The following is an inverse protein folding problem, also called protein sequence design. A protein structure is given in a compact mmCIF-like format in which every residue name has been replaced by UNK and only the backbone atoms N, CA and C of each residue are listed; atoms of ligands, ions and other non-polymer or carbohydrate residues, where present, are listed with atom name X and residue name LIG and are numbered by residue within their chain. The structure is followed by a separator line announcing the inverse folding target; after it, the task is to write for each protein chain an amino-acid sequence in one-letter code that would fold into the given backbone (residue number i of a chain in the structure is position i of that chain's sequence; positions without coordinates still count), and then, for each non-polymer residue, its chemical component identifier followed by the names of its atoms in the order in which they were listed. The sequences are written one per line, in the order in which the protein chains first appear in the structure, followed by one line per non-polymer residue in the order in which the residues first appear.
data_IF_123341953002
#
_entry.id   IF_123341953002
#
_cell.length_a   1.000
_cell.length_b   1.000
_cell.length_c   1.000
_cell.angle_alpha   90.00
_cell.angle_beta   90.00
_cell.angle_gamma   90.00
#
_symmetry.space_group_name_H-M   'P 1'
#
loop_
_entity.id
_entity.type
_entity.pdbx_description
1 polymer ?
#
# COMPACT_ATOMS: atom_id res chain seq x y z
N UNK A 1 9.74 25.46 -28.51
CA UNK A 1 8.66 24.59 -28.09
C UNK A 1 9.36 23.38 -27.30
N UNK A 2 9.74 22.81 -28.50
CA UNK A 2 10.46 20.87 -28.23
C UNK A 2 11.61 21.28 -27.11
N UNK A 3 12.85 22.17 -27.22
CA UNK A 3 13.80 22.08 -26.29
C UNK A 3 13.26 22.62 -24.87
N UNK A 4 11.37 22.41 -24.28
CA UNK A 4 10.71 22.48 -22.95
C UNK A 4 10.10 21.44 -23.13
N UNK A 5 10.37 20.07 -23.45
CA UNK A 5 9.33 19.19 -23.81
C UNK A 5 8.27 19.06 -24.42
N UNK A 6 7.74 20.34 -24.78
CA UNK A 6 6.68 20.62 -25.82
C UNK A 6 6.97 20.64 -27.57
N UNK A 7 6.03 19.35 -27.56
CA UNK A 7 6.14 18.53 -29.18
C UNK A 7 4.55 19.16 -29.63
N UNK A 8 4.93 20.29 -30.71
CA UNK A 8 3.41 21.08 -31.46
C UNK A 8 3.57 20.09 -32.63
N UNK A 9 2.41 19.47 -32.75
CA UNK A 9 1.62 19.10 -33.92
C UNK A 9 1.37 19.55 -35.27
N UNK A 10 0.65 20.35 -35.18
CA UNK A 10 0.53 21.40 -35.62
C UNK A 10 1.15 22.78 -35.28
N UNK A 11 1.88 23.57 -36.60
CA UNK A 11 2.15 25.13 -36.23
C UNK A 11 1.55 26.31 -36.17
N UNK A 12 -0.03 25.90 -37.04
CA UNK A 12 -1.03 27.40 -36.09
C UNK A 12 -1.37 27.42 -34.50
N UNK A 13 -1.13 26.40 -34.21
CA UNK A 13 -1.02 26.15 -32.48
C UNK A 13 -0.77 26.71 -31.63
N UNK A 14 0.36 27.15 -32.26
CA UNK A 14 1.37 28.19 -31.46
C UNK A 14 0.51 29.49 -30.88
N UNK A 15 0.41 30.02 -32.15
CA UNK A 15 -0.78 31.40 -31.91
C UNK A 15 -1.69 31.14 -31.52
N UNK A 16 -2.65 29.98 -31.44
CA UNK A 16 -3.78 29.79 -30.75
C UNK A 16 -3.66 29.88 -29.15
N UNK A 17 -2.41 29.14 -28.97
CA UNK A 17 -2.20 28.93 -27.47
C UNK A 17 -2.04 30.12 -27.01
N UNK A 18 -1.09 30.97 -27.60
CA UNK A 18 -0.95 32.01 -27.17
C UNK A 18 -2.56 33.40 -26.73
N UNK A 19 -3.53 32.99 -27.21
CA UNK A 19 -5.00 33.56 -27.15
C UNK A 19 -5.51 32.44 -26.09
N UNK A 20 -4.99 31.30 -25.26
CA UNK A 20 -6.07 30.73 -24.24
C UNK A 20 -6.41 31.51 -23.54
N UNK A 21 -7.75 31.49 -22.85
CA UNK A 21 -7.85 32.10 -21.90
C UNK A 21 -8.75 31.08 -20.57
N UNK A 22 -8.43 29.97 -20.77
CA UNK A 22 -9.23 28.91 -20.20
C UNK A 22 -8.30 27.56 -20.18
N UNK A 23 -7.39 27.10 -19.13
CA UNK A 23 -6.83 25.59 -19.25
C UNK A 23 -7.75 24.66 -18.45
N UNK A 24 -8.12 23.50 -19.33
CA UNK A 24 -8.73 22.40 -18.66
C UNK A 24 -7.36 20.94 -18.21
N UNK A 25 -7.53 20.94 -17.40
CA UNK A 25 -5.85 19.95 -17.26
C UNK A 25 -6.86 18.53 -16.47
N UNK A 26 -6.44 17.38 -17.13
CA UNK A 26 -6.65 16.35 -16.07
C UNK A 26 -5.75 16.51 -15.02
N UNK A 27 -6.08 15.86 -13.78
CA UNK A 27 -4.74 15.44 -12.68
C UNK A 27 -4.08 14.25 -12.82
N UNK A 28 -4.49 13.34 -12.81
CA UNK A 28 -3.45 12.41 -12.35
C UNK A 28 -2.62 12.20 -13.76
N UNK A 29 -1.18 12.06 -13.91
CA UNK A 29 0.02 12.16 -15.12
C UNK A 29 -0.17 13.56 -15.13
N UNK A 30 -0.60 14.86 -15.60
CA UNK A 30 -0.30 15.55 -15.42
C UNK A 30 -0.31 16.82 -14.06
N UNK A 31 -1.12 16.99 -13.36
CA UNK A 31 -1.02 17.92 -12.22
C UNK A 31 -0.86 17.17 -10.86
N UNK A 32 -0.21 16.39 -11.02
CA UNK A 32 0.51 15.28 -10.26
C UNK A 32 1.82 13.82 -11.04
N UNK A 33 2.32 13.08 -10.25
CA UNK A 33 3.37 12.33 -10.81
C UNK A 33 2.41 11.29 -11.28
N UNK A 34 1.58 11.23 -10.59
CA UNK A 34 1.06 9.71 -10.60
C UNK A 34 1.66 8.57 -9.89
N UNK A 35 2.76 9.14 -9.06
CA UNK A 35 3.66 7.94 -8.18
C UNK A 35 2.95 8.50 -6.26
N UNK A 36 2.16 7.58 -6.50
CA UNK A 36 1.10 7.57 -5.31
C UNK A 36 2.46 7.26 -3.63
N UNK A 37 2.43 7.82 -2.75
CA UNK A 37 2.73 7.44 -1.60
C UNK A 37 2.06 7.23 -0.54
N UNK A 38 2.16 6.14 0.62
CA UNK A 38 1.73 6.62 1.43
C UNK A 38 2.51 7.15 2.35
N UNK A 39 2.15 8.16 3.04
CA UNK A 39 2.53 9.11 3.88
C UNK A 39 1.84 9.42 5.29
N UNK A 40 1.15 8.45 5.28
CA UNK A 40 0.45 8.99 7.08
C UNK A 40 -0.54 7.52 6.88
N UNK A 41 -0.36 6.77 8.12
CA UNK A 41 -0.79 6.48 8.58
C UNK A 41 -1.10 6.02 10.56
N UNK A 42 -2.48 5.04 10.96
CA UNK A 42 -2.74 5.46 12.19
C UNK A 42 -3.35 4.13 12.42
N UNK A 43 -2.84 3.57 13.74
CA UNK A 43 -3.33 2.57 14.47
C UNK A 43 -3.43 2.24 15.67
N UNK A 44 -4.61 1.34 16.31
CA UNK A 44 -5.06 1.31 17.40
C UNK A 44 -3.69 2.09 18.74
N UNK A 45 -3.99 2.90 19.58
CA UNK A 45 -3.47 3.14 20.42
C UNK A 45 -3.85 2.23 22.18
N UNK A 46 -2.84 1.74 22.57
CA UNK A 46 -2.98 1.30 23.66
C UNK A 46 -3.60 1.81 25.42
N UNK A 47 -3.99 3.47 24.61
CA UNK A 47 -4.60 4.54 26.11
C UNK A 47 -5.90 3.80 25.92
N UNK A 48 -6.45 3.81 27.37
CA UNK A 48 -7.84 3.48 27.71
C UNK A 48 -9.01 4.42 27.23
N UNK A 49 -8.60 5.35 26.43
CA UNK A 49 -9.94 5.79 25.64
C UNK A 49 -10.14 5.33 24.22
N UNK A 50 -11.33 4.31 24.31
CA UNK A 50 -11.47 3.42 23.05
C UNK A 50 -11.85 4.51 21.64
N UNK A 51 -11.28 4.07 20.75
CA UNK A 51 -11.04 4.57 19.37
C UNK A 51 -10.08 5.53 19.20
N UNK A 52 -9.42 5.52 20.16
CA UNK A 52 -7.91 6.72 20.27
C UNK A 52 -6.91 5.46 19.16
N UNK A 53 -6.03 6.32 18.15
CA UNK A 53 -5.34 5.81 16.91
C UNK A 53 -4.16 6.66 17.86
N UNK A 54 -3.24 5.90 17.36
CA UNK A 54 -1.55 7.07 17.69
C UNK A 54 -1.48 6.87 15.55
N UNK A 55 -1.26 8.15 15.30
CA UNK A 55 -1.02 8.30 14.31
C UNK A 55 0.73 8.60 13.84
N UNK A 56 0.74 8.24 12.48
CA UNK A 56 2.12 8.23 11.90
C UNK A 56 2.62 8.69 10.53
N UNK A 57 3.59 9.85 10.14
CA UNK A 57 4.38 10.45 9.37
C UNK A 57 5.10 9.48 8.61
N UNK A 58 4.85 9.65 7.82
CA UNK A 58 5.90 8.63 6.29
C UNK A 58 6.71 8.88 5.50
N UNK A 59 7.70 9.33 5.51
CA UNK A 59 8.83 10.12 4.55
C UNK A 59 9.15 9.49 3.31
N UNK A 60 9.22 9.69 2.54
CA UNK A 60 9.96 9.21 0.89
C UNK A 60 9.21 9.84 0.13
N UNK A 61 9.53 9.49 -1.43
CA UNK A 61 8.90 10.30 -2.05
C UNK A 61 8.98 8.65 -3.41
N UNK A 62 7.95 8.67 -4.54
CA UNK A 62 7.81 7.91 -5.19
C UNK A 62 7.51 6.24 -4.17
N UNK A 63 8.31 5.15 -4.88
CA UNK A 63 7.81 3.99 -4.76
C UNK A 63 9.50 3.81 -3.55
N UNK A 64 10.38 4.44 -3.23
CA UNK A 64 11.59 4.51 -2.04
C UNK A 64 10.95 3.72 -0.82
N UNK A 65 11.71 2.08 -0.66
CA UNK A 65 11.40 1.64 0.43
C UNK A 65 12.17 2.33 1.76
N UNK A 66 13.36 3.37 1.48
CA UNK A 66 13.93 3.98 2.29
C UNK A 66 12.99 4.96 3.13
N UNK A 67 13.29 5.55 4.14
CA UNK A 67 12.59 6.96 4.53
C UNK A 67 12.03 6.69 6.43
N UNK A 68 12.13 7.29 6.95
CA UNK A 68 11.64 7.06 8.41
C UNK A 68 9.97 7.36 8.45
N UNK A 69 9.74 6.86 9.89
CA UNK A 69 8.57 6.86 10.51
C UNK A 69 8.39 7.75 11.43
N UNK A 70 7.36 8.63 11.59
CA UNK A 70 7.64 9.81 12.98
C UNK A 70 6.28 10.09 13.41
N UNK A 71 5.80 9.89 14.47
CA UNK A 71 7.17 9.29 15.44
C UNK A 71 7.84 8.35 15.38
N UNK A 72 8.87 8.12 16.01
CA UNK A 72 9.86 6.87 15.92
C UNK A 72 8.82 5.63 16.02
N UNK A 73 8.81 4.89 15.74
CA UNK A 73 7.95 3.62 15.47
C UNK A 73 8.77 2.49 15.29
N UNK A 74 9.05 1.29 16.13
CA UNK A 74 9.99 0.66 16.24
C UNK A 74 9.24 -0.80 15.71
N UNK A 75 10.15 -1.66 14.96
CA UNK A 75 9.40 -2.64 14.10
C UNK A 75 8.67 -4.03 14.66
N UNK A 76 8.13 -4.78 14.27
CA UNK A 76 7.23 -5.22 14.83
C UNK A 76 7.80 -6.42 15.27
N UNK A 77 7.12 -6.38 16.90
CA UNK A 77 7.67 -7.81 17.67
C UNK A 77 6.59 -8.52 18.28
N UNK A 78 6.69 -9.56 19.50
CA UNK A 78 5.83 -10.19 20.11
C UNK A 78 4.64 -9.41 20.59
N UNK A 79 5.05 -8.17 20.83
CA UNK A 79 4.55 -7.55 22.21
C UNK A 79 3.70 -6.20 21.18
N UNK A 80 3.52 -6.28 19.62
CA UNK A 80 3.37 -5.17 18.82
C UNK A 80 2.73 -6.14 17.52
N UNK A 81 1.65 -7.37 17.68
CA UNK A 81 1.06 -8.42 17.40
C UNK A 81 0.37 -7.51 16.26
N UNK A 82 -0.38 -5.99 16.77
CA UNK A 82 -0.93 -4.94 15.94
C UNK A 82 -0.34 -5.15 15.00
N UNK A 83 0.40 -3.94 14.99
CA UNK A 83 1.55 -3.45 14.10
C UNK A 83 2.30 -4.81 12.80
N UNK A 84 1.86 -5.55 13.19
CA UNK A 84 2.57 -6.76 12.95
C UNK A 84 1.07 -7.38 11.83
N UNK A 85 0.13 -7.46 12.29
CA UNK A 85 -0.86 -7.77 11.19
C UNK A 85 -1.27 -6.78 10.39
N UNK A 86 -1.08 -5.44 10.83
CA UNK A 86 -0.88 -4.32 9.38
C UNK A 86 -0.24 -4.47 8.29
N UNK A 87 1.37 -4.87 9.02
CA UNK A 87 2.06 -4.82 7.85
C UNK A 87 2.21 -6.11 6.88
N UNK A 88 1.84 -7.39 7.54
CA UNK A 88 1.24 -8.42 7.21
C UNK A 88 -0.28 -8.01 6.08
N UNK A 89 -0.92 -7.37 6.68
CA UNK A 89 -2.56 -6.80 5.44
C UNK A 89 -1.70 -6.14 4.28
N UNK A 90 -1.09 -5.23 4.62
CA UNK A 90 -0.33 -4.08 3.74
C UNK A 90 0.01 -4.93 2.73
N UNK A 91 1.30 -6.64 2.85
CA UNK A 91 1.87 -7.36 2.35
C UNK A 91 1.39 -8.08 1.07
N UNK A 92 0.32 -8.64 2.28
CA UNK A 92 -0.50 -9.52 1.62
C UNK A 92 -1.73 -9.28 0.90
N UNK A 93 -2.26 -8.76 1.29
CA UNK A 93 -3.24 -7.93 0.38
C UNK A 93 -2.86 -7.27 -0.36
N UNK A 94 -2.28 -7.57 -1.58
CA UNK A 94 -1.12 -6.99 -2.06
C UNK A 94 -0.88 -7.70 -3.17
N UNK A 95 -1.02 -7.61 -5.09
CA UNK A 95 -0.20 -7.64 -6.39
C UNK A 95 0.39 -6.92 -6.68
N UNK A 96 0.71 -5.61 -6.49
CA UNK A 96 1.58 -4.91 -6.83
C UNK A 96 3.23 -5.08 -6.70
N UNK A 97 4.12 -5.13 -7.13
CA UNK A 97 5.40 -5.28 -7.37
C UNK A 97 6.56 -4.19 -7.71
N UNK A 98 7.75 -4.03 -6.63
CA UNK A 98 8.72 -3.16 -6.97
C UNK A 98 9.57 -3.74 -7.77
N UNK A 99 10.62 -3.10 -8.44
CA UNK A 99 11.71 -3.33 -9.15
C UNK A 99 12.93 -2.28 -9.47
N UNK A 100 13.74 -2.34 -9.71
CA UNK A 100 14.16 -1.13 -10.77
C UNK A 100 14.49 -1.51 -12.08
N UNK A 101 14.63 0.01 -12.76
CA UNK A 101 14.37 0.00 -13.87
C UNK A 101 15.10 -0.18 -14.67
N UNK A 102 16.20 -0.92 -14.72
CA UNK A 102 17.05 -1.65 -15.49
C UNK A 102 17.17 -3.23 -15.27
N UNK A 103 15.74 -3.80 -14.87
CA UNK A 103 15.65 -5.45 -14.74
C UNK A 103 15.48 -5.77 -15.98
N UNK A 104 15.69 -7.00 -16.50
CA UNK A 104 15.39 -7.27 -17.92
C UNK A 104 13.35 -7.45 -17.87
N UNK A 105 13.38 -6.70 -19.18
CA UNK A 105 11.58 -6.97 -18.84
C UNK A 105 10.88 -5.94 -18.66
N UNK A 106 11.29 -4.65 -18.58
CA UNK A 106 11.30 -3.24 -18.60
C UNK A 106 9.89 -2.47 -19.47
N UNK A 107 9.44 -3.10 -20.47
CA UNK A 107 8.31 -2.87 -21.23
C UNK A 107 7.20 -2.69 -21.58
N UNK A 108 6.74 -4.19 -21.02
CA UNK A 108 5.15 -4.73 -21.45
C UNK A 108 3.90 -4.01 -20.13
N UNK A 109 4.10 -3.14 -18.99
CA UNK A 109 3.41 -3.12 -18.30
C UNK A 109 3.59 -1.55 -17.32
N UNK A 110 4.09 -0.97 -17.96
CA UNK A 110 4.40 0.53 -17.39
C UNK A 110 3.33 1.48 -18.37
N UNK A 111 2.47 1.86 -17.38
CA UNK A 111 2.17 3.28 -17.98
C UNK A 111 2.31 4.41 -18.19
N UNK A 112 3.66 4.23 -19.16
CA UNK A 112 4.46 5.25 -19.63
C UNK A 112 4.49 6.33 -20.29
N UNK A 113 3.91 7.57 -19.36
CA UNK A 113 3.89 8.66 -20.36
C UNK A 113 5.61 9.40 -19.83
N UNK A 114 6.10 8.89 -18.67
CA UNK A 114 7.68 9.39 -18.96
C UNK A 114 8.68 8.89 -19.45
N UNK A 115 9.63 10.18 -20.63
CA UNK A 115 10.44 9.95 -21.15
C UNK A 115 11.47 9.39 -20.43
N UNK A 116 12.11 8.42 -21.03
CA UNK A 116 13.53 7.76 -20.76
C UNK A 116 14.60 9.04 -20.57
N UNK A 117 15.03 9.82 -19.81
CA UNK A 117 16.32 10.65 -19.75
C UNK A 117 17.36 9.99 -20.35
N UNK A 118 17.44 9.60 -21.27
CA UNK A 118 18.55 8.90 -21.83
C UNK A 118 19.37 10.37 -22.51
N UNK A 119 19.23 11.36 -22.03
CA UNK A 119 20.50 12.74 -22.30
C UNK A 119 21.40 12.87 -21.08
N UNK A 120 22.39 12.41 -21.53
CA UNK A 120 23.22 12.98 -20.85
C UNK A 120 23.83 11.11 -19.80
N UNK A 121 25.19 10.65 -20.31
CA UNK A 121 25.43 9.31 -19.85
C UNK A 121 26.57 9.63 -18.43
N UNK A 122 25.74 10.09 -17.69
CA UNK A 122 26.40 10.15 -16.11
C UNK A 122 26.08 8.48 -15.27
N UNK A 123 27.02 7.72 -15.36
CA UNK A 123 26.94 6.60 -14.55
C UNK A 123 26.84 6.58 -13.16
N UNK A 124 26.05 7.47 -12.75
CA UNK A 124 26.17 7.91 -11.15
C UNK A 124 24.52 8.21 -10.97
N UNK A 125 23.92 8.05 -11.47
CA UNK A 125 22.17 8.22 -11.31
C UNK A 125 21.83 6.90 -10.65
N UNK A 126 21.59 6.50 -9.09
CA UNK A 126 20.62 5.34 -9.13
C UNK A 126 19.54 5.27 -9.78
N UNK A 127 18.90 3.71 -9.99
CA UNK A 127 18.11 3.30 -10.92
C UNK A 127 17.00 3.24 -10.18
N UNK A 128 15.68 4.24 -11.10
CA UNK A 128 14.95 4.53 -10.78
C UNK A 128 13.84 3.06 -9.96
N UNK A 129 12.99 3.69 -9.36
CA UNK A 129 12.40 2.31 -8.73
C UNK A 129 10.96 2.22 -9.32
N UNK A 130 10.27 1.17 -10.26
CA UNK A 130 9.71 1.61 -10.73
C UNK A 130 8.34 0.25 -10.22
N UNK A 131 7.19 0.79 -10.48
CA UNK A 131 6.17 -0.53 -9.83
C UNK A 131 5.19 -1.35 -11.09
N UNK A 132 4.94 -2.40 -10.94
CA UNK A 132 4.22 -3.14 -11.62
C UNK A 132 2.93 -3.15 -11.08
N UNK A 133 1.82 -3.15 -11.63
CA UNK A 133 0.39 -3.33 -10.58
C UNK A 133 0.05 -1.88 -10.37
N UNK A 134 -0.94 -1.84 -9.52
CA UNK A 134 -1.74 -0.62 -9.03
C UNK A 134 -0.81 0.12 -8.58
N UNK A 135 -1.35 1.26 -8.29
CA UNK A 135 -0.01 2.68 -7.63
C UNK A 135 -0.26 2.53 -6.20
N UNK A 136 -1.66 2.46 -5.80
CA UNK A 136 -2.25 2.08 -4.55
C UNK A 136 -1.58 1.51 -3.66
N UNK A 137 -1.35 0.14 -4.21
CA UNK A 137 -1.15 -0.86 -3.81
C UNK A 137 0.26 -1.07 -3.66
N UNK A 138 1.15 -0.41 -4.56
CA UNK A 138 2.42 0.21 -4.41
C UNK A 138 3.13 0.67 -3.67
N UNK A 139 2.26 1.81 -3.03
CA UNK A 139 2.22 2.71 -2.04
C UNK A 139 2.20 1.75 -0.83
N UNK A 140 1.48 1.22 -0.48
CA UNK A 140 1.12 0.66 0.98
C UNK A 140 2.36 -0.37 0.60
N UNK A 141 2.45 -1.01 -0.30
CA UNK A 141 3.66 -2.31 0.17
C UNK A 141 5.28 -1.81 0.33
N UNK A 142 5.43 -0.33 -0.25
CA UNK A 142 5.85 0.82 0.56
C UNK A 142 6.23 0.76 2.03
N UNK A 143 5.03 1.03 2.39
CA UNK A 143 4.65 1.27 3.71
C UNK A 143 5.06 -0.03 4.50
N UNK A 144 5.08 -1.37 4.19
CA UNK A 144 5.52 -2.25 4.52
C UNK A 144 6.90 -2.16 4.61
N UNK A 145 7.19 -2.58 3.83
CA UNK A 145 9.13 -2.18 3.36
C UNK A 145 9.47 -1.10 4.55
N UNK A 146 8.64 -0.20 5.02
CA UNK A 146 9.54 1.14 5.58
C UNK A 146 8.69 0.46 7.63
N UNK A 147 8.08 -0.17 8.07
CA UNK A 147 7.59 -0.87 9.26
C UNK A 147 8.43 -2.04 9.29
N UNK A 148 8.75 -2.78 8.56
CA UNK A 148 9.86 -3.60 8.73
C UNK A 148 9.25 -5.69 9.30
N UNK A 149 9.53 -5.94 10.03
CA UNK A 149 8.92 -7.05 10.76
C UNK A 149 9.64 -7.64 11.98
N UNK A 150 9.22 -9.11 12.66
CA UNK A 150 10.11 -9.18 13.46
C UNK A 150 11.55 -10.02 13.81
N UNK A 151 12.04 -10.38 12.73
CA UNK A 151 13.44 -10.33 12.02
C UNK A 151 14.34 -9.10 12.26
N UNK A 152 14.81 -9.38 13.52
CA UNK A 152 16.23 -7.99 14.18
C UNK A 152 16.92 -8.21 12.91
N UNK A 153 17.37 -9.63 12.24
CA UNK A 153 18.70 -9.59 11.60
C UNK A 153 18.08 -8.72 9.89
N UNK A 154 17.12 -9.27 9.58
CA UNK A 154 16.49 -8.69 8.79
C UNK A 154 16.17 -6.90 8.68
N UNK A 155 15.90 -6.71 10.13
CA UNK A 155 15.46 -4.98 10.24
C UNK A 155 16.71 -4.26 10.15
N UNK A 156 17.58 -5.00 10.55
CA UNK A 156 19.06 -4.06 10.72
C UNK A 156 19.73 -4.19 9.48
N UNK A 157 19.23 -4.76 8.50
CA UNK A 157 20.07 -5.00 7.43
C UNK A 157 19.43 -4.19 6.24
N UNK A 158 17.94 -4.52 6.41
CA UNK A 158 16.88 -3.60 5.28
C UNK A 158 16.49 -2.21 5.77
N UNK A 159 15.89 -1.66 7.33
CA UNK A 159 15.65 -0.44 7.65
C UNK A 159 16.56 0.70 8.05
N UNK A 160 18.07 0.46 7.81
CA UNK A 160 19.70 0.94 7.88
C UNK A 160 19.98 1.61 6.59
N UNK A 161 19.52 0.82 5.45
CA UNK A 161 20.33 0.61 4.74
C UNK A 161 19.85 2.14 3.60
N UNK A 162 20.30 2.55 3.41
CA UNK A 162 20.04 4.01 2.00
C UNK A 162 20.12 3.17 0.36
N UNK A 163 20.93 2.19 0.70
CA UNK A 163 20.85 1.15 -0.87
C UNK A 163 20.62 0.27 -0.62
N UNK A 164 19.37 -0.29 -1.04
CA UNK A 164 18.71 -1.54 -0.80
C UNK A 164 19.01 -2.37 -2.23
N UNK A 165 19.58 -3.25 -1.72
CA UNK A 165 19.54 -3.97 -3.27
C UNK A 165 18.34 -4.24 -4.39
N UNK A 166 18.54 -5.31 -5.40
CA UNK A 166 17.64 -5.96 -6.06
C UNK A 166 16.52 -6.98 -5.45
N UNK A 167 17.56 -7.94 -4.12
CA UNK A 167 16.91 -8.55 -3.56
C UNK A 167 16.37 -8.27 -2.20
N UNK A 168 16.71 -6.86 -1.68
CA UNK A 168 16.18 -6.52 -0.36
C UNK A 168 14.94 -5.17 -0.72
N UNK A 169 14.87 -4.93 -1.83
CA UNK A 169 13.63 -3.95 -2.49
C UNK A 169 12.37 -4.44 -2.05
N UNK A 170 11.92 -5.51 -1.88
CA UNK A 170 10.90 -6.46 -0.80
C UNK A 170 11.27 -7.17 0.30
N UNK A 171 12.65 -6.88 0.83
CA UNK A 171 12.78 -8.16 1.89
C UNK A 171 11.41 -8.23 2.59
N UNK A 172 10.58 -7.41 3.58
CA UNK A 172 9.82 -7.23 4.61
C UNK A 172 8.51 -8.04 3.93
N UNK A 173 7.99 -7.67 2.77
CA UNK A 173 7.13 -8.28 1.76
C UNK A 173 7.27 -9.68 1.81
N UNK A 174 8.21 -10.32 1.59
CA UNK A 174 9.21 -11.42 0.56
C UNK A 174 9.23 -12.73 1.94
N UNK A 175 9.58 -11.91 3.70
CA UNK A 175 9.25 -12.21 4.84
C UNK A 175 7.90 -12.63 5.36
N UNK A 176 6.96 -12.13 5.04
CA UNK A 176 5.42 -12.07 5.09
C UNK A 176 5.05 -13.15 4.27
N UNK A 177 5.56 -13.18 3.52
CA UNK A 177 5.29 -14.35 2.05
C UNK A 177 5.28 -15.69 2.30
N UNK A 178 6.96 -15.81 2.82
CA UNK A 178 7.15 -16.99 3.63
C UNK A 178 6.33 -17.47 4.83
N UNK A 179 5.40 -16.77 5.51
CA UNK A 179 4.88 -17.37 6.89
C UNK A 179 3.01 -17.56 5.97
N UNK A 180 3.04 -16.59 5.42
CA UNK A 180 1.07 -16.28 4.68
C UNK A 180 1.12 -17.04 3.18
N UNK A 181 0.70 -18.36 2.93
CA UNK A 181 1.10 -18.71 1.89
C UNK A 181 -0.52 -18.59 0.87
N UNK A 182 -0.97 -17.63 -0.40
CA UNK A 182 -2.02 -16.58 -0.63
C UNK A 182 -2.69 -18.45 -0.89
N UNK A 183 -4.53 -18.47 -0.27
CA UNK A 183 -5.36 -19.59 -1.03
C UNK A 183 -5.71 -19.15 -2.19
N UNK A 184 -6.99 -17.51 -1.60
CA UNK A 184 -7.62 -17.09 -2.77
C UNK A 184 -7.65 -15.67 -2.35
N UNK A 185 -7.99 -15.50 -4.11
CA UNK A 185 -8.16 -13.53 -3.82
C UNK A 185 -9.53 -13.61 -4.18
N UNK A 186 -10.24 -12.56 -3.55
CA UNK A 186 -11.32 -12.05 -3.60
C UNK A 186 -11.04 -10.26 -4.24
N UNK A 187 -11.29 -10.23 -5.77
CA UNK A 187 -10.71 -9.43 -6.54
C UNK A 187 -11.48 -7.76 -6.00
N UNK A 188 -11.25 -6.71 -5.97
CA UNK A 188 -11.82 -5.04 -5.77
C UNK A 188 -12.86 -5.31 -6.82
N UNK A 189 -14.05 -5.08 -5.81
CA UNK A 189 -15.52 -4.77 -6.85
C UNK A 189 -16.10 -3.19 -6.51
N UNK A 190 -16.45 -2.56 -7.28
CA UNK A 190 -16.66 -1.16 -7.15
C UNK A 190 -18.12 -0.88 -6.21
N UNK A 191 -18.64 -2.38 -5.91
CA UNK A 191 -19.79 -2.36 -4.93
C UNK A 191 -19.67 -2.74 -3.45
N UNK A 192 -18.65 -2.98 -3.17
CA UNK A 192 -18.28 -3.10 -1.93
C UNK A 192 -17.14 -2.79 -1.85
N UNK A 193 -16.28 -2.26 -2.99
CA UNK A 193 -15.27 -1.59 -2.44
C UNK A 193 -13.93 -1.23 -1.64
N UNK A 194 -14.07 -2.88 -1.39
CA UNK A 194 -12.52 -3.79 -0.84
C UNK A 194 -12.04 -4.90 -1.44
N UNK A 195 -10.63 -5.37 -1.66
CA UNK A 195 -9.91 -6.27 -2.04
C UNK A 195 -9.82 -7.03 -0.50
N UNK A 196 -9.92 -8.61 -0.59
CA UNK A 196 -9.76 -9.66 0.37
C UNK A 196 -8.57 -10.23 -0.67
N UNK A 197 -7.74 -11.21 0.75
CA UNK A 197 -6.85 -12.30 0.54
C UNK A 197 -7.39 -13.29 1.82
N UNK A 198 -7.25 -14.47 1.27
CA UNK A 198 -7.17 -15.73 2.35
C UNK A 198 -6.50 -16.31 2.39
N UNK A 199 -5.39 -16.35 3.22
CA UNK A 199 -4.09 -16.94 3.30
C UNK A 199 -4.25 -17.94 4.46
N UNK A 200 -3.44 -19.01 4.06
CA UNK A 200 -2.83 -19.98 5.31
C UNK A 200 -1.63 -19.31 5.89
N UNK A 201 -1.27 -19.36 6.92
CA UNK A 201 -0.61 -18.99 7.77
C UNK A 201 0.16 -20.16 8.53
N UNK A 202 1.42 -20.10 8.20
CA UNK A 202 2.18 -21.51 8.84
C UNK A 202 2.32 -22.34 10.11
N UNK A 203 1.90 -21.14 11.27
CA UNK A 203 1.26 -21.58 12.56
C UNK A 203 0.52 -21.93 12.77
N UNK A 204 -0.75 -21.13 11.82
CA UNK A 204 -2.72 -21.27 12.51
C UNK A 204 -2.52 -22.96 11.78
N UNK A 205 -3.79 -23.20 12.52
CA UNK A 205 -4.78 -24.41 11.71
C UNK A 205 -5.76 -24.04 10.40
N UNK A 206 -6.60 -22.56 11.05
CA UNK A 206 -7.20 -22.01 10.05
C UNK A 206 -6.93 -21.13 9.15
N UNK A 207 -7.17 -20.85 7.81
CA UNK A 207 -7.33 -19.49 7.30
C UNK A 207 -7.34 -18.24 7.63
N UNK A 208 -6.82 -17.46 7.34
CA UNK A 208 -7.26 -15.66 7.85
C UNK A 208 -7.29 -15.23 6.70
N UNK A 209 -8.41 -14.12 6.71
CA UNK A 209 -8.73 -13.15 5.65
C UNK A 209 -8.24 -11.71 6.12
N UNK A 210 -7.26 -11.68 4.85
CA UNK A 210 -7.14 -9.55 5.43
C UNK A 210 -7.64 -9.18 4.40
N UNK A 211 -7.89 -7.53 4.60
CA UNK A 211 -9.02 -7.08 3.86
C UNK A 211 -8.28 -5.29 3.71
N UNK A 212 -8.86 -4.89 2.21
CA UNK A 212 -8.43 -3.55 2.18
C UNK A 212 -9.20 -3.05 1.13
N UNK A 213 -9.35 -1.67 1.80
CA UNK A 213 -10.90 -1.09 1.15
C UNK A 213 -11.19 0.29 1.36
N UNK A 214 -12.04 0.97 0.91
CA UNK A 214 -12.65 2.59 1.69
C UNK A 214 -12.84 2.08 3.14
N UNK A 215 -12.39 3.21 4.07
CA UNK A 215 -12.42 3.23 5.37
C UNK A 215 -14.08 2.89 5.72
N UNK A 216 -15.19 3.78 4.96
CA UNK A 216 -16.21 3.96 5.74
C UNK A 216 -16.92 2.25 5.71
N UNK A 217 -16.75 1.51 4.60
CA UNK A 217 -17.04 0.35 4.15
C UNK A 217 -16.66 -0.97 5.36
N UNK A 218 -15.15 -0.43 5.76
CA UNK A 218 -14.26 -1.53 6.48
C UNK A 218 -14.76 -1.42 7.68
N UNK A 219 -15.14 -0.07 8.26
CA UNK A 219 -15.71 0.11 9.48
C UNK A 219 -16.98 -0.26 9.89
N UNK A 220 -17.41 -0.27 8.92
CA UNK A 220 -19.12 -0.48 9.29
C UNK A 220 -19.18 -2.30 9.28
N UNK A 221 -18.35 -2.66 8.55
CA UNK A 221 -18.05 -4.47 8.70
C UNK A 221 -17.60 -5.06 9.64
N UNK A 222 -16.43 -3.91 10.50
CA UNK A 222 -15.34 -4.59 11.54
C UNK A 222 -16.39 -4.48 12.93
N UNK A 223 -16.62 -5.78 14.06
CA UNK A 223 -16.95 -6.09 14.67
C UNK A 223 -16.28 -5.76 16.29
N UNK A 224 -14.74 -6.02 15.96
CA UNK A 224 -13.86 -5.48 16.92
C UNK A 224 -12.76 -5.05 16.61
N UNK A 225 -11.93 -4.30 17.13
CA UNK A 225 -10.53 -3.33 17.10
C UNK A 225 -9.08 -4.07 17.59
N UNK A 226 -8.16 -4.53 16.70
CA UNK A 226 -6.92 -5.17 17.84
C UNK A 226 -6.35 -3.78 18.40
N UNK A 227 -5.65 -4.39 19.35
CA UNK A 227 -4.83 -3.39 20.38
C UNK A 227 -3.41 -3.66 19.65
N UNK A 228 -2.50 -2.61 20.51
CA UNK A 228 -1.28 -2.72 19.65
C UNK A 228 -0.53 -4.52 20.22
N UNK A 229 -1.11 -5.12 21.66
CA UNK A 229 -0.90 -6.36 21.92
C UNK A 229 -1.09 -7.15 21.18
N UNK A 230 -1.64 -7.17 20.49
CA UNK A 230 -2.93 -8.40 19.38
C UNK A 230 -4.14 -8.47 20.63
N UNK A 231 -4.42 -8.22 21.56
CA UNK A 231 -5.46 -8.63 22.24
C UNK A 231 -6.87 -7.49 21.36
N UNK A 232 -8.37 -8.02 21.41
CA UNK A 232 -9.12 -7.49 20.23
C UNK A 232 -10.25 -7.01 21.30
N UNK A 233 -11.28 -5.91 21.07
CA UNK A 233 -11.97 -5.22 21.98
C UNK A 233 -12.94 -4.89 20.95
N UNK A 234 -14.15 -4.89 21.54
CA UNK A 234 -15.54 -4.71 21.04
C UNK A 234 -15.15 -3.57 19.81
N UNK A 235 -15.35 -3.06 18.95
CA UNK A 235 -15.45 -1.40 18.18
C UNK A 235 -17.09 -1.52 17.89
N UNK A 236 -17.38 -0.56 19.08
CA UNK A 236 -18.96 -0.18 19.10
C UNK A 236 -19.16 1.43 18.34
N UNK A 237 -20.40 1.34 17.76
CA UNK A 237 -20.75 2.76 17.34
C UNK A 237 -20.03 3.97 17.35
N UNK A 238 -19.61 4.63 18.54
CA UNK A 238 -18.94 5.53 19.13
C UNK A 238 -17.71 5.54 18.56
N UNK A 239 -17.36 4.55 18.90
CA UNK A 239 -15.63 3.97 18.80
C UNK A 239 -15.59 4.19 16.92
N UNK A 240 -16.42 3.64 16.30
CA UNK A 240 -16.54 4.08 14.81
C UNK A 240 -16.57 5.15 14.20
N UNK A 241 -17.42 6.18 15.01
CA UNK A 241 -17.27 7.52 14.69
C UNK A 241 -16.37 8.23 14.98
N UNK A 242 -15.94 8.32 16.32
CA UNK A 242 -14.36 8.79 16.33
C UNK A 242 -12.98 8.38 15.57
N UNK A 243 -13.11 6.79 15.16
CA UNK A 243 -12.18 6.81 14.12
C UNK A 243 -12.45 7.40 12.79
N UNK A 244 -14.10 7.27 12.30
CA UNK A 244 -13.91 8.11 11.34
C UNK A 244 -13.89 9.70 11.03
N UNK A 245 -14.47 10.20 12.18
CA UNK A 245 -14.73 11.49 12.27
C UNK A 245 -13.03 12.58 12.48
N UNK A 246 -12.50 11.90 13.48
CA UNK A 246 -10.92 12.53 14.01
C UNK A 246 -10.12 12.17 13.09
N UNK A 247 -10.20 11.13 12.41
CA UNK A 247 -9.09 10.49 11.30
C UNK A 247 -9.56 10.63 10.19
N UNK A 248 -10.54 9.78 9.48
CA UNK A 248 -10.46 9.31 8.05
C UNK A 248 -11.06 10.69 7.58
N UNK A 249 -11.74 11.58 7.77
CA UNK A 249 -12.48 12.88 7.48
C UNK A 249 -11.23 13.98 7.92
N UNK A 250 -10.42 14.07 8.92
CA UNK A 250 -9.23 14.58 8.96
C UNK A 250 -8.08 14.63 7.65
N UNK A 251 -7.89 13.23 6.98
CA UNK A 251 -6.65 12.97 6.11
C UNK A 251 -7.17 13.55 4.91
N UNK A 252 -8.82 12.60 5.29
CA UNK A 252 -9.27 12.89 3.54
C UNK A 252 -9.91 14.38 2.85
N UNK A 253 -10.43 14.93 3.72
CA UNK A 253 -10.82 16.30 4.47
C UNK A 253 -9.63 17.56 4.04
N UNK A 254 -8.81 17.37 5.10
CA UNK A 254 -7.76 18.58 5.56
C UNK A 254 -6.53 18.36 4.95
N UNK A 255 -6.45 17.45 4.77
CA UNK A 255 -5.18 16.96 4.12
C UNK A 255 -4.95 16.08 2.77
N UNK A 256 -5.95 15.99 2.29
CA UNK A 256 -6.95 15.28 0.64
C UNK A 256 -5.69 14.34 0.54
N UNK A 257 -5.99 13.40 1.45
CA UNK A 257 -4.88 11.81 1.50
C UNK A 257 -5.88 10.95 0.33
N UNK A 258 -5.67 9.62 0.30
CA UNK A 258 -6.62 8.95 -0.23
C UNK A 258 -6.43 7.58 0.96
N UNK A 259 -7.44 7.85 1.55
CA UNK A 259 -7.59 7.04 2.96
C UNK A 259 -7.89 5.28 2.14
N UNK A 260 -7.37 4.76 3.24
CA UNK A 260 -7.70 2.93 3.38
C UNK A 260 -7.91 2.60 4.45
N UNK A 261 -8.68 1.79 4.61
CA UNK A 261 -9.44 0.59 6.21
C UNK A 261 -8.58 -0.58 5.88
N UNK A 262 -8.05 -1.06 6.77
CA UNK A 262 -7.01 -2.54 6.74
C UNK A 262 -8.25 -3.20 7.66
N UNK A 263 -8.26 -4.04 7.43
CA UNK A 263 -8.87 -5.32 8.06
C UNK A 263 -8.16 -6.64 8.37
N UNK A 264 -8.80 -7.50 9.53
CA UNK A 264 -7.91 -9.00 9.47
C UNK A 264 -9.55 -9.69 10.23
N UNK A 265 -9.79 -10.83 9.70
CA UNK A 265 -10.51 -11.70 10.51
C UNK A 265 -9.77 -13.44 10.20
N UNK A 266 -9.90 -13.61 11.63
CA UNK A 266 -8.82 -14.78 11.90
C UNK A 266 -9.84 -15.98 11.99
N UNK A 267 -11.02 -15.84 12.68
CA UNK A 267 -12.14 -16.88 12.61
C UNK A 267 -13.13 -17.02 11.32
N UNK A 268 -12.58 -17.52 10.59
CA UNK A 268 -13.44 -17.17 8.91
C UNK A 268 -14.43 -18.88 9.12
N UNK A 269 -15.94 -18.46 8.54
CA UNK A 269 -16.57 -19.55 8.43
C UNK A 269 -16.04 -20.96 7.64
N UNK A 270 -16.42 -22.02 8.45
CA UNK A 270 -15.47 -23.32 8.18
C UNK A 270 -15.64 -23.82 6.88
N UNK A 271 -16.98 -23.22 5.95
CA UNK A 271 -16.32 -23.30 4.39
C UNK A 271 -15.41 -23.13 3.58
N UNK A 272 -15.02 -21.97 4.58
CA UNK A 272 -14.14 -20.77 3.58
C UNK A 272 -12.78 -20.87 4.84
N UNK A 273 -12.98 -21.19 5.85
CA UNK A 273 -11.41 -21.53 6.97
C UNK A 273 -10.65 -22.71 6.47
N UNK A 274 -11.13 -23.58 5.78
CA UNK A 274 -10.56 -25.04 5.18
C UNK A 274 -10.55 -24.75 3.70
N UNK A 275 -11.02 -23.56 3.07
CA UNK A 275 -10.64 -23.46 2.08
C UNK A 275 -8.95 -23.60 0.97
N UNK A 276 -8.99 -24.23 -0.22
CA UNK A 276 -7.60 -25.00 -0.69
C UNK A 276 -7.70 -24.21 -1.72
N UNK A 277 -8.11 -23.46 -1.69
CA UNK A 277 -8.32 -22.82 -3.60
C UNK A 277 -9.52 -23.26 -4.49
N UNK A 278 -9.76 -22.92 -5.57
CA UNK A 278 -10.54 -23.48 -6.32
C UNK A 278 -9.89 -24.21 -7.44
N UNK A 279 -10.54 -25.80 -6.99
CA UNK A 279 -9.82 -26.86 -8.16
C UNK A 279 -10.82 -26.19 -9.61
N UNK A 280 -10.17 -25.41 -10.47
CA UNK A 280 -10.35 -25.46 -11.74
C UNK A 280 -11.96 -25.56 -12.44
N UNK A 281 -12.32 -24.61 -12.65
CA UNK A 281 -13.40 -24.16 -13.61
C UNK A 281 -13.90 -24.64 -14.79
N UNK A 282 -13.19 -25.95 -14.55
CA UNK A 282 -12.98 -26.42 -16.00
C UNK A 282 -14.14 -27.59 -16.44
N UNK A 283 -14.73 -27.66 -15.47
CA UNK A 283 -15.91 -28.84 -15.35
C UNK A 283 -17.25 -28.15 -14.78
N UNK A 284 -18.09 -27.85 -15.67
CA UNK A 284 -19.53 -27.98 -16.20
C UNK A 284 -19.70 -26.47 -16.74
N UNK A 285 -19.86 -26.93 -18.02
CA UNK A 285 -20.67 -25.55 -18.98
C UNK A 285 -20.68 -26.48 -20.32
#
# INVERSE_FOLDING_TARGET
MAKRNCIVRRLPSVQTLGCTTVICSDKTGTLTTNEMCAVKFAVPSSSSSAGVLNTYNVDGVSYTPVGEIRPSLPPPTSNTTGLAEFAKCASMCNQSRLRYSNEPGDDEDVDDDTETDTENGDATKKPKIRRTGEPTEAAIRVLAEKIGCPDKALNRRCLQSEDRSAKDLQAFSHYWANLCSPVATLEFTRDRKSMSIIVKEKDRSENTLYVKGAPEVILDRCTTIMMPDGSVKPLDKKMKNTIFDDYVEKMAGEEALRTLGLAVRKQLDPRVAHFKGIDDDSKNG
#
